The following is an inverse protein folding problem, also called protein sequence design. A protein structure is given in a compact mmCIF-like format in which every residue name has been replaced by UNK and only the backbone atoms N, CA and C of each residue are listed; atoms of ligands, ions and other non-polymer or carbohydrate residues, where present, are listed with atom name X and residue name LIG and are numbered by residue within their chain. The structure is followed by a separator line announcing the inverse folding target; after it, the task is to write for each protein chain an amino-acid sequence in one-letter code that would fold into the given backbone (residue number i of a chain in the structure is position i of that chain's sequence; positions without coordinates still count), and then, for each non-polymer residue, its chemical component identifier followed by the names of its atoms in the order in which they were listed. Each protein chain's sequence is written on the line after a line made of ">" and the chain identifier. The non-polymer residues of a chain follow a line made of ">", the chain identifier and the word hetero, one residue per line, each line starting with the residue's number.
data_IF_439841478064
#
_entry.id   IF_439841478064
#
_cell.length_a   1.000
_cell.length_b   1.000
_cell.length_c   1.000
_cell.angle_alpha   90.00
_cell.angle_beta   90.00
_cell.angle_gamma   90.00
#
_symmetry.space_group_name_H-M   'P 1'
#
loop_
_entity.id
_entity.type
_entity.pdbx_description
1 polymer ?
#
# COMPACT_ATOMS: atom_id res chain seq x y z
N UNK A 1 -0.41 31.00 12.34
CA UNK A 1 -0.88 29.22 12.32
C UNK A 1 -1.82 29.32 13.21
N UNK A 2 -2.18 28.64 12.89
CA UNK A 2 -3.21 27.57 13.85
C UNK A 2 -2.75 26.52 14.77
N UNK A 3 -3.03 27.02 15.82
CA UNK A 3 -2.28 25.80 16.93
C UNK A 3 -2.71 24.57 16.37
N UNK A 4 -1.69 23.53 16.07
CA UNK A 4 -2.02 22.09 15.98
C UNK A 4 -1.09 20.96 16.73
N UNK A 5 -2.09 20.15 17.39
CA UNK A 5 -1.61 18.65 18.01
C UNK A 5 -1.55 17.67 17.51
N UNK A 6 -0.71 17.19 17.33
CA UNK A 6 -0.08 15.78 16.46
C UNK A 6 -0.98 14.58 17.62
N UNK A 7 -1.93 13.98 17.77
CA UNK A 7 -2.86 12.94 18.60
C UNK A 7 -2.45 11.40 18.09
N UNK A 8 -1.99 11.44 17.21
CA UNK A 8 -1.57 10.14 16.46
C UNK A 8 -2.08 9.78 15.39
N UNK A 9 -2.78 8.46 14.76
CA UNK A 9 -3.42 7.60 14.02
C UNK A 9 -4.17 6.69 14.10
N UNK A 10 -5.50 6.56 14.26
CA UNK A 10 -6.33 5.44 15.13
C UNK A 10 -6.21 4.09 14.09
N UNK A 11 -5.63 4.20 12.56
CA UNK A 11 -4.93 2.61 11.85
C UNK A 11 -3.78 2.04 12.84
N UNK A 12 -2.88 3.10 13.20
CA UNK A 12 -1.98 2.57 13.82
C UNK A 12 -1.64 1.47 14.76
N UNK A 13 -3.10 2.00 16.04
CA UNK A 13 -3.70 0.95 16.82
C UNK A 13 -4.26 -0.46 16.62
N UNK A 14 -4.86 -0.09 15.73
CA UNK A 14 -5.92 -1.23 14.63
C UNK A 14 -5.01 -1.89 13.98
N UNK A 15 -4.03 -1.89 13.72
CA UNK A 15 -2.69 -3.01 13.52
C UNK A 15 -2.03 -3.17 14.24
N UNK A 16 -1.94 -2.95 15.15
CA UNK A 16 -0.45 -3.43 16.56
C UNK A 16 -0.70 -4.67 16.60
N UNK A 17 -1.61 -5.24 16.54
CA UNK A 17 -1.53 -6.97 16.55
C UNK A 17 -1.82 -7.57 15.32
N UNK A 18 -1.40 -6.84 14.18
CA UNK A 18 -1.51 -7.58 13.40
C UNK A 18 -0.42 -8.82 12.59
N UNK A 19 0.30 -9.53 12.54
CA UNK A 19 1.32 -10.15 12.10
C UNK A 19 1.36 -11.18 10.79
N UNK A 20 2.66 -11.11 10.22
CA UNK A 20 2.50 -12.22 8.90
C UNK A 20 1.91 -13.59 9.05
N UNK A 21 2.21 -13.92 10.58
CA UNK A 21 1.81 -15.29 10.90
C UNK A 21 -0.07 -15.76 10.91
N UNK A 22 -0.16 -14.73 11.88
CA UNK A 22 -2.01 -14.60 11.93
C UNK A 22 -2.41 -14.41 10.40
N UNK A 23 -2.00 -13.32 9.94
CA UNK A 23 -2.12 -12.93 8.56
C UNK A 23 -2.73 -14.20 7.86
N UNK A 24 -1.57 -14.62 7.57
CA UNK A 24 -1.60 -16.23 6.28
C UNK A 24 -2.56 -16.98 7.00
N UNK A 25 -2.11 -17.52 8.30
CA UNK A 25 -3.23 -18.32 8.96
C UNK A 25 -4.85 -18.28 8.87
N UNK A 26 -5.10 -16.93 8.75
CA UNK A 26 -6.33 -16.31 8.51
C UNK A 26 -7.03 -16.42 7.21
N UNK A 27 -5.93 -16.41 6.24
CA UNK A 27 -6.27 -16.14 4.63
C UNK A 27 -5.65 -17.68 4.06
N UNK A 28 -5.68 -18.77 5.12
CA UNK A 28 -5.01 -19.93 4.55
C UNK A 28 -3.87 -20.41 3.63
N UNK A 29 -2.66 -19.78 3.70
CA UNK A 29 -1.73 -19.45 2.89
C UNK A 29 -0.41 -19.82 4.11
N UNK A 30 0.40 -20.93 3.13
CA UNK A 30 1.71 -21.14 3.55
C UNK A 30 2.41 -20.21 3.79
N UNK A 31 3.36 -20.67 5.11
CA UNK A 31 4.39 -19.97 5.34
C UNK A 31 5.66 -19.56 4.23
N UNK A 32 5.87 -20.46 3.76
CA UNK A 32 6.90 -20.35 2.87
C UNK A 32 6.57 -19.80 1.03
N UNK A 33 5.19 -19.79 1.21
CA UNK A 33 4.66 -19.15 -0.07
C UNK A 33 5.20 -17.58 -0.36
N UNK A 34 5.97 -17.04 -1.44
CA UNK A 34 5.79 -16.08 -1.70
C UNK A 34 4.36 -15.36 -2.16
N UNK A 35 4.30 -14.22 -1.63
CA UNK A 35 2.99 -13.60 -1.60
C UNK A 35 2.90 -11.91 -1.93
N UNK A 36 2.08 -11.68 -3.24
CA UNK A 36 2.15 -9.82 -3.14
C UNK A 36 0.83 -9.28 -2.77
N UNK A 37 0.49 -8.30 -2.15
CA UNK A 37 -0.87 -8.07 -2.61
C UNK A 37 -0.39 -6.67 -3.51
N UNK A 38 -1.51 -6.77 -4.22
CA UNK A 38 -1.68 -5.71 -5.50
C UNK A 38 -3.01 -5.34 -5.18
N UNK A 39 -3.14 -3.92 -4.80
CA UNK A 39 -4.17 -2.80 -4.23
C UNK A 39 -4.30 -1.40 -5.43
N UNK A 40 -4.77 -2.05 -6.54
CA UNK A 40 -5.03 -1.12 -7.47
C UNK A 40 -6.16 0.10 -7.77
N UNK A 41 -5.96 0.30 -6.30
CA UNK A 41 -6.91 1.53 -6.00
C UNK A 41 -8.36 1.21 -5.47
N UNK A 42 -8.82 2.50 -4.83
CA UNK A 42 -10.39 2.21 -4.24
C UNK A 42 -11.24 3.47 -5.69
N UNK A 43 -10.88 4.08 -6.49
CA UNK A 43 -11.36 5.02 -7.24
C UNK A 43 -11.72 3.83 -8.66
N UNK A 44 -13.12 4.05 -9.23
CA UNK A 44 -12.66 3.73 -10.67
C UNK A 44 -11.82 4.36 -12.17
N UNK A 45 -10.88 5.57 -11.65
CA UNK A 45 -10.58 6.73 -12.26
C UNK A 45 -8.97 5.92 -12.02
N UNK A 46 -8.65 5.34 -10.81
CA UNK A 46 -7.17 5.00 -10.42
C UNK A 46 -7.32 3.52 -11.25
N UNK A 47 -8.22 2.59 -10.52
CA UNK A 47 -8.52 1.17 -12.19
C UNK A 47 -8.21 1.51 -13.06
N UNK A 48 -8.81 2.39 -14.04
CA UNK A 48 -8.97 2.37 -14.87
C UNK A 48 -7.48 2.83 -15.77
N UNK A 49 -6.76 3.55 -15.28
CA UNK A 49 -5.49 3.98 -15.59
C UNK A 49 -4.11 3.02 -14.84
N UNK A 50 -4.32 2.06 -14.03
CA UNK A 50 -3.55 1.14 -13.52
C UNK A 50 -3.61 -0.28 -13.69
N UNK A 51 -4.91 -0.83 -13.98
CA UNK A 51 -5.63 -2.11 -13.97
C UNK A 51 -4.58 -2.70 -14.89
N UNK A 52 -4.42 -2.42 -15.88
CA UNK A 52 -3.67 -3.03 -17.47
C UNK A 52 -2.17 -3.38 -16.85
N UNK A 53 -1.76 -2.26 -16.11
CA UNK A 53 -0.35 -1.99 -15.79
C UNK A 53 0.21 -3.33 -15.10
N UNK A 54 -0.97 -2.88 -13.70
CA UNK A 54 -0.71 -3.89 -12.70
C UNK A 54 -1.01 -5.13 -12.79
N UNK A 55 -2.12 -5.57 -14.03
CA UNK A 55 -2.03 -7.37 -14.82
C UNK A 55 -0.49 -7.57 -15.66
N UNK A 56 -0.26 -6.47 -16.08
CA UNK A 56 1.04 -6.82 -17.00
C UNK A 56 2.35 -6.63 -15.61
N UNK A 57 2.77 -6.35 -14.95
CA UNK A 57 3.62 -6.72 -13.48
C UNK A 57 3.45 -8.03 -12.97
N UNK A 58 1.94 -8.06 -12.39
CA UNK A 58 1.84 -9.52 -12.34
C UNK A 58 2.28 -10.86 -12.96
N UNK A 59 1.87 -10.57 -14.50
CA UNK A 59 2.30 -11.56 -15.18
C UNK A 59 4.14 -11.39 -15.55
N UNK A 60 4.69 -10.50 -15.21
CA UNK A 60 6.71 -10.17 -15.31
C UNK A 60 6.72 -11.10 -14.20
N UNK A 61 5.99 -10.14 -12.95
CA UNK A 61 6.78 -11.35 -11.59
C UNK A 61 6.18 -13.13 -11.64
N UNK A 62 5.05 -13.38 -12.25
CA UNK A 62 4.81 -14.92 -12.44
C UNK A 62 5.93 -15.24 -13.56
N UNK A 63 6.95 -15.04 -14.43
CA UNK A 63 7.34 -15.77 -15.18
C UNK A 63 8.82 -16.22 -14.28
N UNK A 64 9.44 -14.75 -13.39
CA UNK A 64 10.28 -15.03 -12.49
C UNK A 64 9.84 -15.89 -11.05
N UNK A 65 9.24 -16.64 -10.81
CA UNK A 65 8.53 -16.69 -9.57
C UNK A 65 7.14 -17.86 -9.81
N UNK A 66 7.56 -18.81 -9.72
CA UNK A 66 6.61 -20.00 -10.38
C UNK A 66 5.58 -20.02 -9.07
N UNK A 67 6.03 -20.19 -8.10
CA UNK A 67 5.11 -20.12 -7.10
C UNK A 67 4.46 -18.99 -6.29
N UNK A 68 4.72 -17.55 -7.12
CA UNK A 68 4.17 -16.48 -6.43
C UNK A 68 2.50 -16.31 -6.58
N UNK A 69 2.36 -15.84 -5.54
CA UNK A 69 0.73 -15.74 -5.25
C UNK A 69 0.48 -14.01 -5.05
N UNK A 70 -0.67 -13.47 -5.93
CA UNK A 70 -1.49 -12.48 -5.33
C UNK A 70 -2.70 -12.19 -4.54
N UNK A 71 -2.59 -11.67 -3.80
CA UNK A 71 -3.89 -10.51 -3.19
C UNK A 71 -4.22 -9.81 -3.41
N UNK A 72 -5.29 -9.96 -4.19
CA UNK A 72 -6.10 -8.48 -4.72
C UNK A 72 -7.39 -7.98 -3.89
N UNK A 73 -6.91 -7.50 -2.89
CA UNK A 73 -8.04 -6.93 -2.10
C UNK A 73 -8.93 -5.79 -2.97
N UNK A 74 -10.08 -5.63 -2.60
CA UNK A 74 -10.97 -4.80 -3.21
C UNK A 74 -11.84 -4.26 -2.26
N UNK A 75 -12.43 -2.46 -2.37
CA UNK A 75 -13.10 -1.76 -1.27
C UNK A 75 -14.79 -2.07 -1.43
N UNK A 76 -14.94 -2.52 -2.95
CA UNK A 76 -16.33 -2.91 -3.24
C UNK A 76 -16.47 -3.48 -4.66
N UNK A 77 -17.81 -4.21 -4.71
CA UNK A 77 -17.75 -5.19 -5.88
C UNK A 77 -17.53 -4.20 -7.17
N UNK A 78 -18.04 -3.01 -7.16
CA UNK A 78 -18.12 -2.20 -8.62
C UNK A 78 -16.82 -1.94 -8.90
N UNK A 79 -15.65 -1.93 -7.96
CA UNK A 79 -14.06 -1.55 -8.12
C UNK A 79 -13.20 -2.70 -8.79
N UNK A 80 -13.73 -4.02 -8.18
CA UNK A 80 -13.61 -5.46 -8.37
C UNK A 80 -14.05 -5.80 -9.80
N UNK A 81 -15.58 -5.40 -10.24
CA UNK A 81 -15.79 -5.61 -11.62
C UNK A 81 -14.81 -5.10 -12.90
N UNK A 82 -15.13 -3.69 -12.58
CA UNK A 82 -14.17 -2.85 -13.14
C UNK A 82 -12.81 -3.08 -13.07
N UNK A 83 -11.98 -4.01 -12.53
CA UNK A 83 -10.75 -4.34 -12.43
C UNK A 83 -10.53 -5.58 -13.30
N UNK A 84 -11.53 -6.61 -13.12
CA UNK A 84 -11.41 -7.76 -13.94
C UNK A 84 -11.70 -7.33 -15.60
N UNK A 85 -12.75 -6.28 -15.91
CA UNK A 85 -13.16 -6.08 -17.27
C UNK A 85 -11.62 -5.72 -17.33
N UNK A 86 -10.91 -5.07 -17.03
CA UNK A 86 -9.92 -4.34 -18.09
C UNK A 86 -8.51 -5.13 -17.89
N UNK A 87 -8.21 -5.83 -16.70
CA UNK A 87 -6.86 -6.37 -16.06
C UNK A 87 -7.78 -7.97 -16.53
N UNK A 88 -7.37 -8.62 -18.04
CA UNK A 88 -7.31 -9.85 -18.44
C UNK A 88 -6.31 -10.77 -17.51
N UNK A 89 -6.72 -11.54 -16.63
CA UNK A 89 -6.10 -12.15 -15.84
C UNK A 89 -6.13 -13.97 -15.75
N UNK A 90 -6.53 -14.10 -17.16
CA UNK A 90 -6.80 -15.54 -17.33
C UNK A 90 -5.47 -17.14 -17.13
N UNK A 91 -4.75 -15.96 -17.58
CA UNK A 91 -3.18 -16.63 -17.68
C UNK A 91 -2.51 -16.47 -16.72
N UNK A 92 -3.50 -16.08 -15.32
CA UNK A 92 -2.41 -16.42 -13.94
C UNK A 92 -3.79 -16.44 -13.12
N UNK A 93 -4.58 -17.77 -13.60
CA UNK A 93 -5.72 -18.55 -13.30
C UNK A 93 -5.07 -19.26 -12.16
N UNK A 94 -5.35 -19.42 -10.57
CA UNK A 94 -4.65 -19.97 -9.61
C UNK A 94 -3.89 -19.53 -8.64
N UNK A 95 -3.01 -18.37 -9.47
CA UNK A 95 -2.12 -17.49 -8.45
C UNK A 95 -3.22 -16.48 -8.38
N UNK A 96 -4.23 -16.24 -8.64
CA UNK A 96 -4.75 -14.63 -8.13
C UNK A 96 -5.90 -15.04 -7.42
N UNK A 97 -5.70 -14.46 -5.86
CA UNK A 97 -7.15 -14.23 -5.00
C UNK A 97 -7.87 -13.02 -4.68
N UNK A 98 -8.60 -13.10 -5.25
CA UNK A 98 -9.44 -11.61 -5.15
C UNK A 98 -9.84 -11.65 -3.23
N UNK A 99 -10.02 -10.99 -2.77
CA UNK A 99 -10.30 -10.17 -1.39
C UNK A 99 -11.05 -9.49 -1.14
N UNK A 100 -12.51 -9.51 -0.71
CA UNK A 100 -13.33 -8.60 -0.39
C UNK A 100 -12.76 -7.75 1.06
N UNK A 101 -12.73 -6.55 0.86
CA UNK A 101 -12.19 -5.87 2.15
C UNK A 101 -10.95 -6.60 2.58
N UNK A 102 -10.79 -6.30 3.93
CA UNK A 102 -9.08 -6.75 4.17
C UNK A 102 -8.13 -6.35 3.83
N UNK A 103 -8.25 -5.69 3.51
CA UNK A 103 -6.50 -4.88 2.67
C UNK A 103 -5.38 -5.13 3.69
N UNK A 104 -5.74 -4.30 4.93
CA UNK A 104 -4.55 -4.83 5.77
C UNK A 104 -4.06 -6.32 6.54
N UNK A 105 -5.31 -7.23 6.26
CA UNK A 105 -4.94 -8.67 6.54
C UNK A 105 -4.09 -8.94 4.95
N UNK A 106 -4.22 -8.73 4.13
CA UNK A 106 -3.87 -9.26 2.85
C UNK A 106 -2.11 -8.51 2.87
N UNK A 107 -2.28 -7.29 2.94
CA UNK A 107 -0.57 -6.68 3.20
C UNK A 107 0.22 -7.37 4.26
N UNK A 108 -0.40 -7.52 5.76
CA UNK A 108 0.25 -8.11 6.73
C UNK A 108 0.72 -9.44 6.28
N UNK A 109 0.10 -10.25 5.34
CA UNK A 109 0.30 -11.80 4.94
C UNK A 109 1.48 -11.90 4.04
N UNK A 110 2.02 -10.36 3.22
CA UNK A 110 2.79 -10.35 2.18
C UNK A 110 3.92 -10.24 2.15
N UNK A 111 4.72 -10.99 1.34
CA UNK A 111 6.68 -10.52 1.20
C UNK A 111 6.38 -8.81 0.73
N UNK A 112 5.73 -8.56 -0.44
CA UNK A 112 5.71 -7.56 -1.45
C UNK A 112 4.72 -6.91 -1.43
N UNK A 113 4.30 -4.97 -1.79
CA UNK A 113 3.17 -5.07 -2.13
C UNK A 113 2.97 -3.79 -3.38
N UNK A 114 2.27 -4.18 -4.35
CA UNK A 114 2.03 -3.15 -5.21
C UNK A 114 1.38 -1.90 -5.12
N UNK A 115 0.93 -0.78 -5.16
CA UNK A 115 -0.25 -0.31 -4.40
C UNK A 115 -0.79 1.10 -5.82
N UNK A 116 -1.24 1.38 -5.87
CA UNK A 116 -1.48 2.42 -6.64
C UNK A 116 -1.70 3.32 -5.04
N UNK A 117 -1.26 4.70 -5.43
CA UNK A 117 -1.02 6.02 -3.95
C UNK A 117 -2.28 6.25 -3.24
N UNK A 118 -2.10 6.58 -2.21
CA UNK A 118 -3.68 6.51 -1.44
C UNK A 118 -3.14 6.12 -0.23
N UNK A 119 -4.15 6.00 0.73
CA UNK A 119 -4.14 5.64 1.85
C UNK A 119 -3.81 4.04 1.88
N UNK A 120 -3.75 3.70 1.21
CA UNK A 120 -3.28 2.02 1.14
C UNK A 120 -2.05 2.04 1.48
N UNK A 121 -1.21 2.87 0.76
CA UNK A 121 -0.06 3.13 1.09
C UNK A 121 0.52 3.01 2.75
N UNK A 122 -0.47 3.95 3.72
CA UNK A 122 -0.09 4.34 4.88
C UNK A 122 -0.61 3.02 5.73
N UNK A 123 -1.53 2.29 5.23
CA UNK A 123 -1.75 0.72 6.17
C UNK A 123 -1.03 -0.12 5.57
N UNK A 124 -0.29 -0.24 4.54
CA UNK A 124 1.00 -0.87 4.20
C UNK A 124 2.37 -0.96 4.66
N UNK A 125 2.80 0.58 5.27
CA UNK A 125 3.54 1.17 6.67
C UNK A 125 3.16 0.66 7.94
N UNK A 126 1.54 0.80 8.60
CA UNK A 126 1.52 0.11 9.32
C UNK A 126 1.59 -1.30 9.98
N UNK A 127 1.35 -1.97 8.80
CA UNK A 127 1.52 -3.33 8.79
C UNK A 127 3.03 -3.94 8.91
N UNK A 128 3.92 -3.04 7.94
CA UNK A 128 5.16 -3.32 8.44
C UNK A 128 5.43 -4.01 6.87
N UNK A 129 4.69 -3.98 5.24
CA UNK A 129 4.84 -4.50 4.67
C UNK A 129 5.77 -3.63 3.36
N UNK A 130 6.27 -4.19 2.80
CA UNK A 130 7.26 -3.87 1.86
C UNK A 130 6.60 -2.69 0.66
N UNK A 131 6.68 -2.36 0.35
CA UNK A 131 5.86 -1.70 -1.19
C UNK A 131 6.59 -1.16 -2.27
N UNK A 132 6.37 -1.22 -3.11
CA UNK A 132 6.11 0.00 -4.58
C UNK A 132 5.01 0.94 -4.87
N UNK A 133 5.02 2.18 -5.31
CA UNK A 133 4.03 2.81 -5.61
C UNK A 133 3.87 3.02 -6.88
N UNK A 134 2.64 3.10 -7.47
CA UNK A 134 2.50 3.94 -8.73
C UNK A 134 1.26 4.70 -8.60
N UNK A 135 1.48 5.60 -9.97
CA UNK A 135 0.39 6.89 -9.48
C UNK A 135 0.17 7.28 -10.80
N UNK A 136 -0.99 7.24 -11.06
CA UNK A 136 -1.11 7.60 -12.54
C UNK A 136 -2.64 8.21 -12.92
N UNK A 137 -2.59 9.50 -12.97
CA UNK A 137 -3.71 10.24 -13.87
C UNK A 137 -4.09 11.02 -14.33
N UNK A 138 -4.69 11.13 -15.05
CA UNK A 138 -5.08 12.22 -16.29
C UNK A 138 -4.01 13.34 -16.45
N UNK A 139 -3.62 12.86 -17.73
CA UNK A 139 -2.34 14.45 -17.99
C UNK A 139 -2.89 15.39 -17.47
N UNK A 140 -3.98 15.81 -17.96
CA UNK A 140 -4.69 17.28 -17.69
C UNK A 140 -4.62 17.60 -15.55
N UNK A 141 -5.35 16.43 -15.04
CA UNK A 141 -4.88 16.28 -13.95
C UNK A 141 -3.51 16.80 -12.92
N UNK A 142 -2.59 16.01 -14.08
CA UNK A 142 -1.37 15.70 -13.80
C UNK A 142 -0.63 17.16 -13.42
N UNK A 143 -0.86 17.79 -14.55
CA UNK A 143 -0.09 18.99 -15.04
C UNK A 143 -0.46 20.27 -13.89
N UNK A 144 -1.88 20.10 -13.52
CA UNK A 144 -2.70 21.00 -12.35
C UNK A 144 -2.17 20.41 -10.89
N UNK A 145 -1.80 19.63 -10.85
CA UNK A 145 -1.50 18.84 -9.39
C UNK A 145 0.34 19.17 -8.98
N UNK A 146 1.22 18.89 -10.26
CA UNK A 146 2.76 19.37 -10.01
C UNK A 146 2.45 20.71 -10.62
N UNK A 147 2.05 21.42 -10.86
CA UNK A 147 2.30 23.23 -10.61
C UNK A 147 1.50 23.63 -9.84
N UNK A 148 1.22 22.71 -8.53
CA UNK A 148 0.64 23.30 -7.67
C UNK A 148 1.27 22.53 -6.54
N UNK A 149 2.17 21.55 -6.44
CA UNK A 149 2.53 20.65 -5.96
C UNK A 149 4.13 21.44 -5.12
N UNK A 150 4.22 21.43 -3.92
CA UNK A 150 6.11 21.47 -3.51
C UNK A 150 6.84 20.37 -3.64
N UNK A 151 6.56 18.98 -3.97
CA UNK A 151 7.42 17.76 -3.96
C UNK A 151 6.69 16.95 -4.86
N UNK A 152 7.26 15.90 -5.47
CA UNK A 152 6.89 15.08 -6.46
C UNK A 152 6.57 13.50 -5.45
N UNK A 153 7.12 13.79 -4.02
CA UNK A 153 6.96 12.56 -3.83
C UNK A 153 5.04 12.29 -3.29
N UNK A 154 4.34 11.18 -3.40
CA UNK A 154 3.17 11.03 -3.25
C UNK A 154 2.95 9.94 -2.97
N UNK A 155 3.57 8.98 -1.91
CA UNK A 155 2.92 7.94 -0.84
C UNK A 155 3.29 8.81 0.41
N UNK A 156 2.51 9.34 1.69
CA UNK A 156 2.05 9.62 2.34
C UNK A 156 3.39 8.71 3.34
N UNK A 157 3.68 7.83 3.45
CA UNK A 157 4.71 6.92 3.72
C UNK A 157 6.19 7.86 3.98
N UNK A 158 6.66 7.75 2.71
CA UNK A 158 7.96 8.53 2.06
C UNK A 158 7.97 10.10 2.51
N UNK A 159 7.19 11.10 2.82
CA UNK A 159 6.40 12.23 3.81
C UNK A 159 6.90 12.12 4.98
N UNK A 160 6.92 10.71 5.88
CA UNK A 160 6.71 10.56 7.17
C UNK A 160 8.17 9.93 7.45
N UNK A 161 9.22 9.79 6.65
CA UNK A 161 10.52 9.00 6.34
C UNK A 161 11.69 10.27 6.43
N UNK A 162 12.49 9.65 6.98
CA UNK A 162 13.74 10.75 7.24
C UNK A 162 14.59 10.81 5.88
N UNK A 163 14.34 9.53 5.46
CA UNK A 163 15.38 9.51 3.94
C UNK A 163 13.67 8.19 3.17
N UNK A 164 13.80 9.02 1.86
CA UNK A 164 12.63 8.60 1.10
C UNK A 164 12.81 7.11 0.52
N UNK A 165 12.60 5.65 1.37
CA UNK A 165 12.88 4.11 0.59
C UNK A 165 12.15 3.72 -0.13
N UNK A 166 10.71 4.07 -0.12
CA UNK A 166 9.49 3.12 -1.23
C UNK A 166 9.82 3.87 -2.31
N UNK A 167 9.80 3.07 -3.56
CA UNK A 167 10.04 3.64 -4.74
C UNK A 167 8.85 3.80 -5.74
N UNK A 168 8.50 5.16 -6.18
CA UNK A 168 7.18 5.70 -6.41
C UNK A 168 7.64 6.11 -8.00
N UNK A 169 6.80 5.56 -8.82
CA UNK A 169 6.67 5.10 -9.78
C UNK A 169 5.26 6.25 -10.30
N UNK A 170 5.57 7.53 -11.25
CA UNK A 170 4.66 8.33 -11.51
C UNK A 170 4.36 8.42 -13.03
N UNK A 171 2.85 8.35 -13.51
CA UNK A 171 2.73 8.43 -14.80
C UNK A 171 3.35 7.72 -15.78
N UNK A 172 3.72 7.88 -16.83
CA UNK A 172 4.55 7.35 -17.87
C UNK A 172 5.34 6.42 -17.28
N UNK A 173 6.03 6.73 -16.35
CA UNK A 173 7.11 5.34 -15.73
C UNK A 173 6.34 4.66 -14.58
N UNK A 174 5.25 4.83 -14.37
CA UNK A 174 4.18 3.67 -13.81
C UNK A 174 4.03 2.62 -14.94
N UNK A 175 4.71 1.42 -15.61
CA UNK A 175 4.90 0.57 -16.37
C UNK A 175 4.76 -0.49 -15.75
N UNK A 176 4.74 -2.08 -16.34
CA UNK A 176 5.01 -3.15 -16.09
C UNK A 176 6.42 -3.30 -16.33
N UNK A 177 7.32 -2.53 -17.17
CA UNK A 177 9.20 -2.39 -17.79
C UNK A 177 9.53 -2.00 -15.78
N UNK A 178 9.25 -0.93 -15.26
CA UNK A 178 9.94 -0.12 -14.19
C UNK A 178 9.13 -0.88 -12.74
N UNK A 179 7.93 -1.67 -12.50
CA UNK A 179 7.11 -1.74 -11.66
C UNK A 179 7.60 -3.35 -11.02
N UNK A 180 7.33 -4.25 -12.33
CA UNK A 180 8.49 -5.75 -12.18
C UNK A 180 9.47 -5.73 -11.11
N UNK A 181 10.58 -5.31 -11.82
CA UNK A 181 11.66 -5.35 -11.51
C UNK A 181 11.39 -4.71 -9.78
N UNK A 182 11.11 -3.79 -9.96
CA UNK A 182 10.69 -2.82 -8.41
C UNK A 182 10.60 -3.67 -7.15
N UNK A 183 9.55 -4.50 -7.31
CA UNK A 183 8.69 -5.58 -7.06
C UNK A 183 9.96 -6.84 -6.40
N UNK A 184 10.38 -7.13 -7.62
CA UNK A 184 11.22 -8.41 -7.66
C UNK A 184 12.34 -7.89 -6.94
N UNK A 185 12.59 -6.82 -6.67
CA UNK A 185 13.90 -6.70 -5.79
C UNK A 185 13.16 -7.28 -4.38
N UNK A 186 12.48 -6.21 -3.72
CA UNK A 186 11.79 -6.41 -2.52
C UNK A 186 11.37 -8.28 -2.26
N UNK A 187 11.26 -8.69 -3.18
CA UNK A 187 10.85 -10.37 -3.16
C UNK A 187 12.44 -11.10 -2.86
N UNK A 188 13.67 -11.11 -3.52
CA UNK A 188 14.52 -11.28 -3.70
C UNK A 188 15.87 -10.50 -3.01
N UNK A 189 15.93 -9.44 -2.31
CA UNK A 189 16.90 -8.88 -1.66
C UNK A 189 15.98 -8.81 -0.01
N UNK A 190 16.33 -9.55 0.60
CA UNK A 190 16.52 -9.50 1.90
C UNK A 190 16.56 -8.48 3.09
N UNK A 191 17.72 -7.75 2.50
CA UNK A 191 18.70 -6.62 2.83
C UNK A 191 17.51 -5.10 2.42
N UNK A 192 17.39 -5.27 1.08
CA UNK A 192 16.54 -4.25 1.18
C UNK A 192 15.16 -3.90 1.25
N UNK A 193 14.69 -5.20 1.24
CA UNK A 193 13.30 -5.22 2.22
C UNK A 193 13.25 -5.03 3.95
N UNK A 194 13.93 -5.87 4.37
CA UNK A 194 14.33 -5.60 5.42
C UNK A 194 14.83 -3.84 6.08
N UNK A 195 15.17 -3.39 5.60
CA UNK A 195 15.76 -1.74 5.33
C UNK A 195 14.02 -1.09 5.67
N UNK A 196 13.53 -1.54 4.13
CA UNK A 196 12.26 -0.72 4.58
C UNK A 196 11.51 -1.12 5.58
N UNK A 197 11.49 -2.29 5.98
CA UNK A 197 10.45 -3.16 7.37
C UNK A 197 10.84 -2.15 8.29
N UNK A 198 12.28 -1.71 8.52
CA UNK A 198 12.73 -1.07 9.74
C UNK A 198 12.64 0.56 9.34
N UNK A 199 12.68 1.13 8.57
CA UNK A 199 11.80 2.46 8.51
C UNK A 199 10.84 2.37 8.51
N UNK A 200 9.48 1.64 8.44
CA UNK A 200 8.39 1.39 8.14
C UNK A 200 7.79 1.45 9.73
N UNK A 201 8.13 0.59 10.46
CA UNK A 201 8.36 0.46 12.14
C UNK A 201 8.53 1.47 12.44
N UNK A 202 9.28 2.76 12.57
CA UNK A 202 9.43 3.30 13.12
C UNK A 202 7.98 4.47 12.89
N UNK A 203 7.74 4.71 11.62
CA UNK A 203 6.21 5.07 10.92
C UNK A 203 5.05 4.79 11.81
N UNK A 204 5.03 3.14 11.92
CA UNK A 204 3.89 2.71 12.99
C UNK A 204 4.29 3.31 14.48
N UNK A 205 5.46 2.94 15.10
CA UNK A 205 5.74 3.44 16.30
C UNK A 205 5.50 5.23 16.71
N UNK A 206 5.71 5.99 15.67
CA UNK A 206 5.44 7.90 16.03
C UNK A 206 4.22 7.64 15.75
N UNK A 207 3.04 7.00 15.21
CA UNK A 207 1.71 7.00 14.79
C UNK A 207 1.09 6.11 16.15
N UNK A 208 1.64 4.96 16.69
CA UNK A 208 0.67 4.68 17.56
C UNK A 208 0.91 5.09 19.01
N UNK A 209 0.14 6.50 19.26
CA UNK A 209 0.17 6.87 20.57
C UNK A 209 -1.29 6.22 20.81
N UNK A 210 -1.75 7.11 22.25
CA UNK A 210 -2.83 6.50 22.68
C UNK A 210 -3.70 7.93 22.41
N UNK A 211 -4.32 7.58 21.13
CA UNK A 211 -4.97 8.72 20.17
C UNK A 211 -6.16 9.15 20.98
N UNK A 212 -6.79 8.26 21.55
CA UNK A 212 -8.04 8.47 21.89
C UNK A 212 -8.16 9.23 23.67
N UNK A 213 -7.00 8.75 24.68
CA UNK A 213 -7.02 9.75 25.37
C UNK A 213 -6.35 10.84 25.26
N UNK A 214 -5.60 11.14 24.57
CA UNK A 214 -4.62 12.56 24.40
C UNK A 214 -5.98 13.79 23.78
N UNK A 215 -6.79 12.88 22.84
CA UNK A 215 -8.15 13.83 22.58
C UNK A 215 -9.00 14.13 23.38
N UNK A 216 -8.97 13.54 24.56
CA UNK A 216 -9.98 13.22 25.54
C UNK A 216 -9.21 14.81 26.26
N UNK A 217 -8.02 14.50 26.91
CA UNK A 217 -7.17 15.45 27.68
C UNK A 217 -7.33 16.48 26.92
N UNK A 218 -6.98 16.73 25.29
CA UNK A 218 -6.88 18.11 24.65
C UNK A 218 -8.26 18.65 25.18
N UNK A 219 -9.21 18.27 24.44
CA UNK A 219 -10.57 18.48 24.91
C UNK A 219 -11.09 19.15 26.24
N UNK A 220 -10.38 18.39 27.21
CA UNK A 220 -10.87 18.69 29.15
C UNK A 220 -10.06 19.91 28.97
N UNK A 221 -8.71 20.44 28.62
CA UNK A 221 -8.03 21.74 28.49
C UNK A 221 -8.57 22.84 28.37
N UNK A 222 -9.15 22.53 26.78
CA UNK A 222 -9.81 23.09 26.22
C UNK A 222 -11.23 24.18 26.84
N UNK A 223 -12.08 23.18 27.46
CA UNK A 223 -12.73 23.65 28.45
C UNK A 223 -12.66 24.13 30.04
N UNK A 224 -11.38 23.67 30.10
CA UNK A 224 -11.04 24.71 31.72
C UNK A 224 -9.97 25.43 31.28
N UNK A 225 -10.30 26.16 30.21
CA UNK A 225 -9.50 27.23 29.79
C UNK A 225 -10.73 28.67 29.94
N UNK A 226 -11.58 28.29 29.76
CA UNK A 226 -12.53 29.46 29.77
C UNK A 226 -13.28 29.67 31.37
#
# INVERSE_FOLDING_TARGET
>A
GVPATFEGHPAARETSGLTRTSARADLGINTDTKVVSVLPGSRESEIRHLANVFAGTMRALSLNNADVRFLVPFASDRVRRQFCQLASLEDLAGRVTFVDGRARTCLAASDAALIASGTAALEAALVGCPMVVAYRVSSVSYRIATALASTRMVSMPNHLMATPLIPEFLQDDANEQNLAPAVQQLLDDEATALEMKRALATIQNDLNIDTNNRIVDAMLEMTSSE
#
